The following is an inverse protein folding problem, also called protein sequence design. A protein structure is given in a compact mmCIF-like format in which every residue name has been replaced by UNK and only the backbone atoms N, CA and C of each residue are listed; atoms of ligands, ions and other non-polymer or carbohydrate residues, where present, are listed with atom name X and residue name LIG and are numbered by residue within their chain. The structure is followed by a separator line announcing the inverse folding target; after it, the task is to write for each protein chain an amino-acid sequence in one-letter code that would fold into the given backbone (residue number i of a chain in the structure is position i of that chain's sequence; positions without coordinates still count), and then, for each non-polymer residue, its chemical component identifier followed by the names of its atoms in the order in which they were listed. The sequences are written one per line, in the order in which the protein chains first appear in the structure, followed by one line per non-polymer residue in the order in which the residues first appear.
data_IF_044338820800
#
_entry.id   IF_044338820800
#
_cell.length_a   1.000
_cell.length_b   1.000
_cell.length_c   1.000
_cell.angle_alpha   90.00
_cell.angle_beta   90.00
_cell.angle_gamma   90.00
#
_symmetry.space_group_name_H-M   'P 1'
#
loop_
_entity.id
_entity.type
_entity.pdbx_description
1 polymer ?
#
# COMPACT_ATOMS: atom_id res chain seq x y z
N UNK A 1 -9.25 12.22 -20.68
CA UNK A 1 -9.19 10.62 -20.56
C UNK A 1 -9.96 10.25 -18.99
N UNK A 2 -10.94 8.99 -19.68
CA UNK A 2 -11.62 8.23 -18.56
C UNK A 2 -10.99 7.12 -18.00
N UNK A 3 -10.91 7.81 -16.64
CA UNK A 3 -9.46 6.53 -15.86
C UNK A 3 -10.33 5.90 -14.49
N UNK A 4 -10.07 4.20 -14.61
CA UNK A 4 -11.11 3.54 -13.58
C UNK A 4 -9.66 3.27 -12.51
N UNK A 5 -9.78 3.01 -11.57
CA UNK A 5 -9.34 2.60 -10.25
C UNK A 5 -9.63 1.52 -10.24
N UNK A 6 -9.11 0.52 -9.94
CA UNK A 6 -9.89 -0.88 -8.71
C UNK A 6 -9.14 -1.41 -8.10
N UNK A 7 -9.61 -1.50 -6.50
CA UNK A 7 -8.78 -1.84 -5.52
C UNK A 7 -9.59 -2.68 -4.76
N UNK A 8 -8.88 -3.11 -3.21
CA UNK A 8 -10.24 -3.36 -1.94
C UNK A 8 -9.54 -2.23 -1.34
N UNK A 9 -10.54 -1.28 -1.03
CA UNK A 9 -9.94 -0.13 -0.21
C UNK A 9 -10.99 -0.47 1.03
N UNK A 10 -10.03 -1.01 2.12
CA UNK A 10 -10.88 -0.82 3.88
C UNK A 10 -10.83 0.48 4.16
N UNK A 11 -9.98 1.20 4.41
CA UNK A 11 -9.94 2.59 5.14
C UNK A 11 -8.77 3.29 4.32
N UNK A 12 -9.34 4.83 4.54
CA UNK A 12 -8.72 5.80 4.05
C UNK A 12 -7.11 5.86 3.98
N UNK A 13 -6.78 5.56 5.57
CA UNK A 13 -4.97 5.45 5.92
C UNK A 13 -4.67 4.06 5.69
N UNK A 14 -4.92 3.47 5.04
CA UNK A 14 -4.50 2.40 4.27
C UNK A 14 -3.72 2.85 3.23
N UNK A 15 -2.09 2.06 2.95
CA UNK A 15 -1.56 2.82 1.82
C UNK A 15 -1.64 2.45 0.94
N UNK A 16 -2.98 1.55 0.23
CA UNK A 16 -3.05 1.63 -0.74
C UNK A 16 -4.66 2.68 -1.35
N UNK A 17 -5.44 3.13 0.00
CA UNK A 17 -6.43 3.59 0.40
C UNK A 17 -5.80 5.15 -0.45
N UNK A 18 -4.72 5.60 0.59
CA UNK A 18 -3.74 6.67 0.85
C UNK A 18 -3.61 7.35 -0.62
N UNK A 19 -2.75 6.16 -1.52
CA UNK A 19 -2.30 5.91 -3.07
C UNK A 19 -3.37 6.55 -4.07
N UNK A 20 -4.10 5.88 -4.05
CA UNK A 20 -5.47 6.35 -4.58
C UNK A 20 -6.47 7.84 -4.28
N UNK A 21 -6.34 7.80 -3.38
CA UNK A 21 -6.60 9.44 -2.77
C UNK A 21 -5.90 10.33 -3.54
N UNK A 22 -4.40 10.61 -3.08
CA UNK A 22 -3.97 11.38 -3.98
C UNK A 22 -3.74 11.10 -5.25
N UNK A 23 -3.77 10.01 -5.84
CA UNK A 23 -3.71 10.00 -7.36
C UNK A 23 -5.29 10.21 -8.08
N UNK A 24 -6.48 10.13 -7.30
CA UNK A 24 -7.72 10.80 -7.74
C UNK A 24 -7.72 12.01 -7.89
N UNK A 25 -7.34 12.93 -7.20
CA UNK A 25 -7.11 14.17 -6.36
C UNK A 25 -6.65 14.88 -7.64
N UNK A 26 -5.35 14.63 -7.92
CA UNK A 26 -4.27 14.84 -9.20
C UNK A 26 -4.55 14.60 -10.06
N UNK A 27 -5.40 13.68 -10.87
CA UNK A 27 -6.17 13.57 -12.21
C UNK A 27 -7.25 14.11 -12.37
N UNK A 28 -7.97 13.97 -10.84
CA UNK A 28 -9.16 15.45 -11.49
C UNK A 28 -8.16 16.79 -11.67
N UNK A 29 -7.56 17.21 -10.86
CA UNK A 29 -6.97 18.96 -11.09
C UNK A 29 -6.27 18.40 -12.60
N UNK A 30 -6.17 17.54 -12.94
CA UNK A 30 -5.49 17.45 -14.40
C UNK A 30 -6.25 17.71 -15.30
N UNK A 31 -7.74 17.80 -15.12
CA UNK A 31 -8.54 17.63 -16.31
C UNK A 31 -9.12 16.37 -16.70
N UNK A 32 -9.05 14.94 -15.34
CA UNK A 32 -9.39 13.34 -16.83
C UNK A 32 -10.71 13.31 -15.62
N UNK A 33 -11.82 12.27 -16.47
CA UNK A 33 -12.27 11.83 -15.45
C UNK A 33 -12.31 10.65 -15.36
N UNK A 34 -11.97 10.66 -13.46
CA UNK A 34 -11.92 9.50 -12.72
C UNK A 34 -13.28 8.85 -12.22
N UNK A 35 -13.04 7.67 -11.88
CA UNK A 35 -13.66 6.63 -11.23
C UNK A 35 -12.79 5.68 -10.23
N UNK A 36 -13.25 5.40 -9.35
CA UNK A 36 -13.07 4.13 -8.27
C UNK A 36 -13.70 3.34 -7.83
N UNK A 37 -13.72 1.80 -8.06
CA UNK A 37 -14.32 0.81 -7.72
C UNK A 37 -13.80 0.11 -6.40
N UNK A 38 -14.52 -0.09 -5.43
CA UNK A 38 -13.75 -0.83 -4.54
C UNK A 38 -14.58 -2.09 -4.35
N UNK A 39 -14.17 -3.04 -3.77
CA UNK A 39 -14.57 -4.18 -3.74
C UNK A 39 -15.26 -4.40 -1.67
N UNK A 40 -14.83 -3.53 -1.38
CA UNK A 40 -15.47 -3.80 0.26
C UNK A 40 -16.51 -2.81 0.36
N UNK A 41 -17.62 -2.97 0.77
CA UNK A 41 -18.42 -2.77 1.10
C UNK A 41 -18.72 -1.42 2.29
N UNK A 42 -17.85 -1.83 3.27
CA UNK A 42 -17.65 -0.69 5.03
C UNK A 42 -16.40 0.23 4.53
N UNK A 43 -16.86 1.14 3.58
CA UNK A 43 -15.95 2.37 3.03
C UNK A 43 -15.66 3.24 4.69
N UNK A 44 -15.62 2.85 5.69
CA UNK A 44 -15.65 3.68 7.01
C UNK A 44 -14.63 5.10 6.89
N UNK A 45 -15.07 6.20 6.82
CA UNK A 45 -13.95 7.59 6.10
C UNK A 45 -12.96 7.72 5.34
N UNK A 46 -14.58 7.71 3.94
CA UNK A 46 -13.22 8.01 2.67
C UNK A 46 -14.59 9.12 2.30
N UNK A 47 -13.85 10.12 1.42
CA UNK A 47 -14.27 11.25 0.75
C UNK A 47 -14.32 11.14 -0.34
N UNK A 48 -13.51 9.35 -0.69
CA UNK A 48 -13.53 9.28 -2.60
C UNK A 48 -15.05 8.72 -2.69
N UNK A 49 -15.24 9.33 -4.00
CA UNK A 49 -16.49 8.66 -5.08
C UNK A 49 -16.25 7.17 -5.40
N UNK A 50 -16.72 6.46 -4.04
CA UNK A 50 -16.05 4.82 -4.36
C UNK A 50 -17.31 4.26 -4.74
N UNK A 51 -17.79 3.85 -5.92
CA UNK A 51 -18.66 2.83 -6.18
C UNK A 51 -18.25 1.44 -5.78
N UNK A 52 -19.34 0.69 -4.90
CA UNK A 52 -18.87 -0.47 -4.22
C UNK A 52 -19.73 -1.80 -5.47
N UNK A 53 -18.35 -2.40 -6.04
CA UNK A 53 -18.46 -3.20 -7.02
C UNK A 53 -17.98 -4.84 -7.02
N UNK A 54 -18.91 -6.13 -6.94
CA UNK A 54 -18.11 -6.91 -6.67
C UNK A 54 -18.99 -8.23 -7.55
N UNK A 55 -20.32 -7.92 -8.31
CA UNK A 55 -20.58 -8.85 -9.45
C UNK A 55 -20.09 -8.49 -10.36
N UNK A 56 -19.55 -9.42 -11.30
CA UNK A 56 -19.33 -9.36 -12.77
C UNK A 56 -20.34 -9.01 -13.91
N UNK A 57 -22.09 -8.57 -13.42
CA UNK A 57 -23.09 -8.41 -14.14
C UNK A 57 -22.80 -6.92 -13.29
N UNK A 58 -22.61 -6.32 -12.03
CA UNK A 58 -22.51 -5.14 -12.36
C UNK A 58 -21.23 -4.18 -12.95
N UNK A 59 -20.39 -4.71 -13.09
CA UNK A 59 -19.32 -4.31 -13.53
C UNK A 59 -19.30 -4.28 -15.16
N UNK A 60 -19.85 -5.17 -15.73
CA UNK A 60 -19.94 -5.33 -17.19
C UNK A 60 -20.77 -4.07 -17.67
N UNK A 61 -22.55 -3.87 -16.56
CA UNK A 61 -23.15 -2.58 -16.63
C UNK A 61 -22.51 -1.36 -16.30
N UNK A 62 -21.63 -1.25 -15.54
CA UNK A 62 -21.02 -0.19 -15.25
C UNK A 62 -20.07 0.66 -16.38
N UNK A 63 -19.48 -0.55 -16.41
CA UNK A 63 -18.21 0.02 -17.96
C UNK A 63 -19.04 -0.33 -19.02
N UNK A 64 -20.16 -0.48 -19.31
CA UNK A 64 -20.98 -0.25 -20.53
C UNK A 64 -21.62 1.25 -20.87
N UNK A 65 -21.91 1.74 -19.70
CA UNK A 65 -22.13 3.39 -18.96
C UNK A 65 -21.00 4.03 -19.36
N UNK A 66 -20.06 3.73 -18.81
CA UNK A 66 -18.75 4.78 -18.86
C UNK A 66 -17.75 3.77 -19.01
N UNK A 67 -17.54 3.90 -20.55
CA UNK A 67 -16.28 3.28 -21.02
C UNK A 67 -15.23 4.10 -20.75
N UNK A 68 -13.83 3.54 -19.70
CA UNK A 68 -12.71 4.25 -19.28
C UNK A 68 -11.75 3.93 -20.86
N UNK A 69 -10.69 4.99 -20.66
CA UNK A 69 -9.81 4.67 -21.95
C UNK A 69 -8.88 3.77 -21.15
N UNK A 70 -8.92 3.88 -19.80
CA UNK A 70 -7.57 2.55 -19.06
C UNK A 70 -8.16 2.43 -17.54
N UNK A 71 -7.64 0.92 -17.51
CA UNK A 71 -7.99 0.77 -15.89
C UNK A 71 -7.04 0.33 -15.11
N UNK A 72 -7.17 0.79 -13.89
CA UNK A 72 -5.37 0.22 -13.05
C UNK A 72 -6.27 -0.33 -11.47
N UNK A 73 -5.61 -1.82 -11.89
CA UNK A 73 -6.04 -2.36 -10.96
C UNK A 73 -4.81 -2.41 -9.71
N UNK A 74 -5.35 -2.12 -8.15
CA UNK A 74 -4.32 -1.81 -7.33
C UNK A 74 -4.04 -3.12 -6.61
N UNK A 75 -3.34 -4.00 -6.53
CA UNK A 75 -2.62 -5.08 -5.87
C UNK A 75 -3.36 -6.42 -6.73
N UNK A 76 -2.99 -7.45 -6.22
CA UNK A 76 -2.82 -8.72 -7.90
C UNK A 76 -3.95 -9.92 -7.25
N UNK A 77 -4.11 -10.25 -5.56
CA UNK A 77 -4.74 -11.54 -5.30
C UNK A 77 -6.02 -11.34 -4.70
N UNK A 78 -6.84 -10.62 -6.11
CA UNK A 78 -8.59 -10.55 -5.84
C UNK A 78 -9.32 -11.40 -7.20
N UNK A 79 -9.97 -12.64 -6.68
CA UNK A 79 -10.68 -13.06 -7.62
C UNK A 79 -11.72 -12.37 -8.53
N UNK A 80 -11.61 -11.36 -7.95
CA UNK A 80 -12.92 -10.24 -8.99
C UNK A 80 -11.87 -9.56 -9.85
N UNK A 81 -10.62 -9.87 -9.63
CA UNK A 81 -9.56 -8.74 -10.95
C UNK A 81 -9.35 -9.55 -12.13
N UNK A 82 -9.76 -11.32 -11.55
CA UNK A 82 -9.69 -12.19 -13.11
C UNK A 82 -11.12 -12.31 -13.82
N UNK A 83 -11.83 -11.94 -13.41
CA UNK A 83 -12.82 -11.78 -13.99
C UNK A 83 -13.16 -10.27 -14.98
N UNK A 84 -13.01 -9.38 -14.15
CA UNK A 84 -12.60 -8.34 -14.42
C UNK A 84 -12.20 -8.18 -15.44
N UNK A 85 -10.69 -8.24 -15.29
CA UNK A 85 -10.07 -8.32 -16.65
C UNK A 85 -9.96 -8.77 -17.72
N UNK A 86 -10.64 -10.48 -17.82
CA UNK A 86 -11.35 -11.30 -19.09
C UNK A 86 -12.65 -10.48 -19.80
N UNK A 87 -13.26 -9.63 -18.91
CA UNK A 87 -14.19 -8.75 -19.28
C UNK A 87 -13.51 -7.71 -19.91
N UNK A 88 -12.57 -6.56 -19.16
CA UNK A 88 -11.84 -5.87 -20.20
C UNK A 88 -11.20 -6.04 -21.28
N UNK A 89 -10.73 -7.88 -21.62
CA UNK A 89 -9.29 -8.10 -22.56
C UNK A 89 -10.88 -8.35 -23.88
N UNK A 90 -12.36 -8.53 -23.43
CA UNK A 90 -13.36 -9.18 -24.48
C UNK A 90 -13.66 -7.56 -25.04
N UNK A 91 -13.66 -6.52 -24.12
CA UNK A 91 -14.42 -5.27 -24.86
C UNK A 91 -13.04 -4.27 -25.38
N UNK A 92 -11.59 -4.60 -25.71
CA UNK A 92 -10.52 -4.43 -25.75
C UNK A 92 -10.49 -3.13 -25.29
N UNK A 93 -10.52 -3.15 -24.21
CA UNK A 93 -10.06 -1.67 -22.71
C UNK A 93 -8.85 -2.22 -22.08
N UNK A 94 -7.58 -1.26 -22.68
CA UNK A 94 -6.49 -1.55 -22.24
C UNK A 94 -6.82 -1.61 -20.18
N UNK A 95 -5.87 -2.67 -19.23
CA UNK A 95 -5.39 -2.30 -18.27
C UNK A 95 -3.77 -2.19 -17.79
N UNK A 96 -3.39 -1.88 -16.75
CA UNK A 96 -2.48 -1.96 -15.62
C UNK A 96 -2.62 -2.70 -14.66
N UNK A 97 -1.51 -2.80 -14.06
CA UNK A 97 -1.65 -3.61 -12.86
C UNK A 97 -0.29 -2.96 -11.70
N UNK A 98 -0.58 -1.96 -10.73
CA UNK A 98 0.01 -1.56 -9.60
C UNK A 98 0.31 -2.91 -8.62
N UNK A 99 1.35 -2.88 -8.40
CA UNK A 99 1.67 -4.57 -7.59
C UNK A 99 1.65 -3.74 -6.03
N UNK A 100 2.00 -2.91 -5.24
CA UNK A 100 2.22 -2.07 -4.13
C UNK A 100 2.90 -3.07 -3.00
N UNK A 101 3.73 -3.57 -3.72
CA UNK A 101 5.05 -5.32 -3.21
C UNK A 101 4.62 -6.17 -2.85
N UNK A 102 3.11 -6.34 -3.69
CA UNK A 102 2.51 -7.53 -3.39
C UNK A 102 3.02 -8.85 -3.88
N UNK A 103 3.88 -9.00 -4.94
CA UNK A 103 4.71 -10.03 -5.69
C UNK A 103 6.29 -10.30 -5.42
N UNK A 104 6.69 -9.46 -3.97
CA UNK A 104 7.98 -9.71 -3.68
C UNK A 104 8.14 -11.28 -3.54
N UNK A 105 9.38 -11.89 -3.72
CA UNK A 105 10.04 -13.07 -3.96
C UNK A 105 9.72 -13.17 -2.69
N UNK A 106 10.09 -13.00 -1.69
CA UNK A 106 10.09 -13.45 -0.14
C UNK A 106 8.27 -13.22 -0.25
N UNK A 107 7.28 -12.35 -0.18
CA UNK A 107 5.90 -13.10 0.00
C UNK A 107 5.41 -13.94 -1.12
N UNK A 108 5.78 -14.07 -2.24
CA UNK A 108 5.63 -15.22 -2.80
C UNK A 108 5.98 -16.78 -2.07
N UNK A 109 7.29 -16.74 -1.68
CA UNK A 109 7.53 -18.22 -0.73
C UNK A 109 6.90 -17.83 0.50
N UNK A 110 6.18 -17.28 1.01
CA UNK A 110 5.37 -17.69 2.00
C UNK A 110 3.53 -17.97 1.77
N UNK A 111 3.48 -18.76 2.16
CA UNK A 111 2.11 -19.97 1.22
C UNK A 111 2.33 -20.31 0.03
N UNK A 112 3.63 -20.66 -0.07
CA UNK A 112 3.96 -21.48 -1.39
C UNK A 112 2.97 -22.08 -1.91
N UNK A 113 2.37 -23.07 -1.09
CA UNK A 113 1.15 -24.30 -1.60
C UNK A 113 0.39 -23.90 -1.84
N UNK A 114 -0.17 -23.10 -1.54
CA UNK A 114 -1.80 -22.19 -1.32
C UNK A 114 -1.85 -21.08 -2.58
N UNK A 115 -0.93 -20.43 -2.79
CA UNK A 115 -0.42 -19.36 -3.78
C UNK A 115 -0.08 -20.38 -5.10
N UNK A 116 0.76 -21.13 -4.86
CA UNK A 116 1.11 -22.40 -6.19
C UNK A 116 0.36 -22.81 -6.91
N UNK A 117 -0.93 -23.60 -6.27
CA UNK A 117 -1.87 -24.07 -6.90
C UNK A 117 -3.47 -23.19 -7.22
N UNK A 118 -3.32 -21.98 -6.76
CA UNK A 118 -4.84 -21.18 -6.62
C UNK A 118 -4.05 -19.59 -8.03
N UNK A 119 -2.86 -19.65 -7.91
CA UNK A 119 -1.66 -18.28 -8.10
C UNK A 119 -1.38 -18.56 -9.99
N UNK A 120 -0.92 -19.54 -9.79
CA UNK A 120 -0.54 -20.30 -11.56
C UNK A 120 -1.46 -20.27 -12.71
N UNK A 121 -2.86 -20.60 -12.40
CA UNK A 121 -3.61 -20.57 -13.08
C UNK A 121 -4.62 -19.62 -13.70
N UNK A 122 -5.16 -19.05 -12.53
CA UNK A 122 -5.87 -17.56 -12.59
C UNK A 122 -5.21 -16.27 -12.09
N UNK A 123 -4.18 -16.46 -11.58
CA UNK A 123 -4.24 -15.19 -11.55
C UNK A 123 -3.18 -14.52 -12.41
N UNK A 124 -2.07 -15.35 -12.81
CA UNK A 124 -1.33 -15.32 -13.56
C UNK A 124 -2.14 -14.32 -15.23
N UNK A 125 -3.28 -15.02 -15.25
CA UNK A 125 -3.85 -14.31 -16.93
C UNK A 125 -4.35 -12.48 -16.51
N UNK A 126 -4.09 -12.21 -15.40
CA UNK A 126 -4.64 -11.22 -15.15
C UNK A 126 -3.18 -10.24 -15.19
N UNK A 127 -2.06 -10.60 -14.80
CA UNK A 127 -0.42 -9.69 -15.34
C UNK A 127 -0.11 -9.92 -16.74
N UNK A 128 -0.71 -11.43 -17.18
CA UNK A 128 -0.22 -11.71 -18.61
C UNK A 128 -0.85 -11.04 -19.84
N UNK A 129 -1.76 -10.65 -19.72
CA UNK A 129 -3.00 -9.86 -20.05
C UNK A 129 -2.78 -8.21 -20.11
N UNK A 130 -2.06 -7.91 -18.96
CA UNK A 130 -1.78 -6.58 -18.44
C UNK A 130 -1.46 -5.29 -19.92
N UNK A 131 -1.43 -4.46 -19.75
CA UNK A 131 -1.09 -3.74 -20.84
C UNK A 131 0.74 -2.96 -20.44
N UNK A 132 0.35 -3.22 -19.08
CA UNK A 132 1.52 -3.03 -18.37
C UNK A 132 1.71 -3.18 -16.65
N UNK A 133 2.70 -3.36 -16.32
CA UNK A 133 2.99 -3.32 -14.49
C UNK A 133 3.88 -2.27 -14.55
N UNK A 134 2.98 -1.83 -13.50
CA UNK A 134 3.37 -0.81 -12.45
C UNK A 134 4.35 -0.97 -11.13
N UNK A 135 5.21 -0.87 -11.02
CA UNK A 135 6.05 -0.87 -9.88
C UNK A 135 6.80 0.34 -9.33
N UNK A 136 6.60 0.24 -8.07
CA UNK A 136 6.90 1.79 -7.30
C UNK A 136 8.45 1.96 -7.48
N UNK A 137 9.32 1.03 -7.62
CA UNK A 137 10.88 1.23 -7.97
C UNK A 137 12.03 -0.05 -8.17
N UNK A 138 13.11 0.33 -8.69
CA UNK A 138 13.58 -0.86 -9.76
C UNK A 138 13.97 -1.84 -8.52
N UNK A 139 13.94 -2.08 -7.60
CA UNK A 139 13.98 -2.82 -6.30
C UNK A 139 12.45 -4.17 -5.90
N UNK A 140 11.61 -3.20 -6.41
CA UNK A 140 10.21 -4.16 -6.62
C UNK A 140 10.78 -4.80 -7.82
N UNK A 141 10.62 -4.05 -8.80
CA UNK A 141 11.12 -4.84 -10.65
C UNK A 141 11.91 -6.12 -9.69
N UNK A 142 13.15 -6.15 -9.66
CA UNK A 142 14.14 -7.01 -9.04
C UNK A 142 13.96 -7.98 -8.57
N UNK A 143 13.20 -7.90 -7.15
CA UNK A 143 12.90 -8.71 -6.10
C UNK A 143 11.48 -9.29 -6.45
N UNK A 144 10.87 -8.85 -7.52
CA UNK A 144 9.49 -9.54 -7.87
C UNK A 144 9.88 -10.86 -8.83
N UNK A 145 8.52 -11.60 -9.11
CA UNK A 145 8.33 -12.80 -9.87
C UNK A 145 7.89 -12.62 -10.89
N UNK A 146 7.09 -11.35 -11.26
CA UNK A 146 6.27 -11.05 -12.56
C UNK A 146 7.13 -11.09 -13.26
N UNK A 147 8.31 -10.11 -13.93
CA UNK A 147 8.98 -10.13 -15.13
C UNK A 147 8.90 -11.38 -15.97
N UNK A 148 8.98 -12.24 -15.39
CA UNK A 148 8.92 -13.59 -16.47
C UNK A 148 7.69 -14.14 -16.85
N UNK A 149 6.54 -13.45 -16.43
CA UNK A 149 5.03 -13.54 -16.74
C UNK A 149 4.80 -12.43 -17.99
N UNK A 150 5.03 -11.14 -17.25
CA UNK A 150 4.57 -10.00 -18.04
C UNK A 150 5.81 -9.17 -18.32
N UNK A 151 7.08 -8.48 -19.10
CA UNK A 151 8.06 -7.92 -19.37
C UNK A 151 8.08 -6.79 -19.21
N UNK A 152 6.53 -6.20 -19.57
CA UNK A 152 6.12 -4.66 -19.89
C UNK A 152 6.15 -3.92 -18.51
N UNK A 153 6.70 -2.85 -18.72
CA UNK A 153 7.09 -2.46 -17.25
C UNK A 153 6.74 -0.91 -17.48
N UNK A 154 6.66 -0.01 -16.27
CA UNK A 154 6.54 1.05 -15.52
C UNK A 154 7.15 1.12 -14.52
N UNK A 155 8.03 2.18 -14.43
CA UNK A 155 8.54 2.58 -12.83
C UNK A 155 7.74 3.89 -12.59
N UNK A 156 6.99 3.74 -11.61
CA UNK A 156 5.92 4.89 -10.74
C UNK A 156 6.06 4.99 -9.51
N UNK A 157 7.05 6.20 -8.77
CA UNK A 157 7.02 5.85 -7.44
C UNK A 157 5.15 6.89 -6.95
N UNK A 158 5.22 5.98 -5.73
CA UNK A 158 3.97 7.08 -5.14
C UNK A 158 4.19 8.73 -4.87
N UNK A 159 3.32 9.57 -5.62
CA UNK A 159 3.65 10.61 -4.59
C UNK A 159 3.31 10.66 -3.59
N UNK A 160 3.89 12.31 -3.07
CA UNK A 160 3.96 12.94 -1.66
C UNK A 160 3.22 14.18 -2.14
N UNK A 161 2.75 14.84 -0.93
CA UNK A 161 2.48 15.59 -0.78
C UNK A 161 3.93 16.90 -0.65
N UNK A 162 4.01 17.79 -0.95
CA UNK A 162 4.52 18.98 -1.07
C UNK A 162 4.53 19.25 0.81
N UNK A 163 5.16 19.32 1.36
CA UNK A 163 4.85 19.83 2.92
C UNK A 163 5.52 20.98 2.35
N UNK A 164 4.84 22.02 2.74
CA UNK A 164 5.26 23.66 2.52
C UNK A 164 6.02 23.72 3.61
N UNK A 165 7.35 23.93 2.95
CA UNK A 165 8.46 24.52 3.80
C UNK A 165 8.59 24.79 5.28
N UNK A 166 8.11 24.01 6.09
CA UNK A 166 8.84 23.60 7.49
C UNK A 166 10.36 23.61 7.41
N UNK A 167 11.12 24.78 7.60
CA UNK A 167 12.44 24.68 7.43
C UNK A 167 12.95 24.42 9.11
N UNK A 168 12.42 23.40 9.28
CA UNK A 168 12.97 22.41 10.66
C UNK A 168 14.29 22.64 10.80
N UNK A 169 14.68 24.09 10.92
CA UNK A 169 15.45 24.99 11.90
C UNK A 169 16.44 23.88 12.95
N UNK A 170 17.38 22.84 12.52
CA UNK A 170 17.40 22.17 14.14
C UNK A 170 18.10 22.36 15.31
N UNK A 171 17.45 22.70 15.94
CA UNK A 171 17.69 23.07 17.23
C UNK A 171 18.56 22.15 17.24
N UNK A 172 19.77 22.87 18.17
CA UNK A 172 21.36 21.80 18.83
C UNK A 172 20.22 21.42 20.29
N UNK A 173 19.47 20.32 19.90
CA UNK A 173 19.05 19.65 21.84
C UNK A 173 19.77 18.91 22.18
N UNK A 174 20.66 18.72 23.21
CA UNK A 174 21.03 18.04 23.63
C UNK A 174 20.37 16.60 23.98
N UNK A 175 18.83 16.12 23.74
CA UNK A 175 18.29 15.15 23.24
C UNK A 175 18.35 14.21 21.83
N UNK A 176 17.80 13.56 21.23
CA UNK A 176 17.64 13.42 19.82
C UNK A 176 16.09 13.04 19.82
N UNK A 177 14.76 12.90 19.56
CA UNK A 177 13.95 12.87 19.51
C UNK A 177 13.99 12.00 17.95
N UNK A 178 13.64 10.67 18.25
CA UNK A 178 13.16 9.65 17.09
C UNK A 178 11.96 9.35 16.97
N UNK A 179 11.05 9.20 15.89
CA UNK A 179 10.16 8.84 15.95
C UNK A 179 9.73 7.36 14.60
N UNK A 180 9.39 6.73 15.00
CA UNK A 180 8.88 5.81 14.60
C UNK A 180 7.30 5.69 14.35
N UNK A 181 6.79 5.50 12.72
CA UNK A 181 4.89 6.00 12.33
C UNK A 181 5.17 4.72 11.42
N UNK A 182 3.91 4.22 12.00
CA UNK A 182 3.92 3.18 11.04
C UNK A 182 2.73 1.80 11.52
N UNK A 183 2.86 0.52 10.80
CA UNK A 183 1.97 -0.67 11.48
C UNK A 183 3.24 -0.89 12.23
N UNK A 184 2.58 -1.61 13.35
CA UNK A 184 3.44 -2.38 14.12
C UNK A 184 3.10 -3.92 14.15
N UNK A 185 4.57 -4.21 12.95
CA UNK A 185 4.50 -5.50 12.93
C UNK A 185 5.71 -6.11 12.85
N UNK A 186 6.32 -6.46 13.20
CA UNK A 186 8.18 -7.06 13.28
C UNK A 186 8.27 -7.45 12.22
N UNK A 187 8.05 -8.47 11.77
CA UNK A 187 8.28 -8.82 10.64
C UNK A 187 8.19 -7.95 9.40
N UNK A 188 7.32 -6.67 8.90
CA UNK A 188 7.18 -6.21 7.86
C UNK A 188 8.03 -4.65 8.23
N UNK A 189 8.30 -4.77 9.52
CA UNK A 189 8.66 -3.52 9.95
C UNK A 189 10.21 -3.21 10.32
N UNK A 190 10.54 -4.92 10.53
CA UNK A 190 11.76 -4.85 11.01
C UNK A 190 12.27 -4.03 12.29
N UNK A 191 10.59 -4.22 13.00
CA UNK A 191 10.97 -3.84 14.56
C UNK A 191 11.79 -4.89 15.76
N UNK A 192 12.03 -6.18 15.24
CA UNK A 192 12.86 -6.73 16.04
C UNK A 192 14.48 -6.37 15.82
N UNK A 193 14.92 -5.92 14.46
CA UNK A 193 16.27 -5.41 14.41
C UNK A 193 16.33 -3.78 15.42
N UNK A 194 15.00 -3.28 15.27
CA UNK A 194 15.17 -1.68 15.91
C UNK A 194 15.36 -2.09 17.50
N UNK A 195 14.57 -3.14 17.72
CA UNK A 195 14.80 -3.28 19.65
C UNK A 195 15.62 -3.52 20.15
N UNK A 196 16.54 -4.88 19.21
CA UNK A 196 17.49 -4.86 19.98
C UNK A 196 18.72 -4.02 19.54
N UNK A 197 18.54 -3.25 18.54
CA UNK A 197 19.53 -2.14 18.73
C UNK A 197 19.32 -1.36 19.50
N UNK A 198 17.74 -0.89 20.22
CA UNK A 198 17.56 0.20 21.73
C UNK A 198 18.21 -0.76 22.65
N UNK A 199 18.07 -2.22 22.64
CA UNK A 199 18.71 -2.99 23.74
C UNK A 199 20.14 -2.76 24.47
N UNK A 200 21.43 -2.85 22.97
CA UNK A 200 22.48 -2.82 22.60
C UNK A 200 22.87 -1.41 23.43
N UNK A 201 21.92 -0.17 22.65
CA UNK A 201 21.98 1.41 23.32
C UNK A 201 22.02 1.53 24.91
N UNK A 202 21.02 0.60 25.01
CA UNK A 202 20.01 1.33 26.60
C UNK A 202 21.66 0.40 27.61
N UNK A 203 22.60 -0.08 26.65
CA UNK A 203 23.92 -0.80 27.83
C UNK A 203 24.81 0.32 27.55
N UNK A 204 24.56 1.75 26.96
CA UNK A 204 25.73 2.69 26.88
C UNK A 204 24.92 3.94 28.12
N UNK A 205 26.27 4.29 28.74
CA UNK A 205 25.85 5.06 29.80
C UNK A 205 25.39 6.56 29.01
N UNK A 206 24.17 6.95 29.94
CA UNK A 206 23.42 8.02 29.19
C UNK A 206 23.37 8.21 27.29
N UNK A 207 22.32 7.65 27.18
CA UNK A 207 22.29 7.88 25.53
C UNK A 207 21.35 9.34 25.60
N UNK A 208 21.80 9.97 24.85
CA UNK A 208 21.06 11.03 24.44
C UNK A 208 19.88 11.25 23.34
N UNK A 209 18.89 9.74 23.43
CA UNK A 209 17.85 10.46 22.47
C UNK A 209 16.56 9.32 23.16
N UNK A 210 15.48 9.56 22.74
CA UNK A 210 14.56 9.02 23.04
C UNK A 210 13.49 8.42 21.18
N UNK A 211 12.89 7.76 21.20
CA UNK A 211 12.53 7.07 20.72
C UNK A 211 10.57 7.05 20.70
N UNK A 212 10.05 7.34 20.26
CA UNK A 212 7.95 7.25 20.41
C UNK A 212 7.94 6.39 18.73
N UNK A 213 7.30 5.11 19.28
CA UNK A 213 6.23 4.60 18.13
C UNK A 213 4.84 4.78 18.10
N UNK A 214 4.82 4.73 16.97
CA UNK A 214 3.24 5.32 16.61
C UNK A 214 2.55 4.41 15.71
N UNK A 215 1.70 3.92 16.31
CA UNK A 215 0.70 2.39 15.48
C UNK A 215 -0.47 2.39 15.85
N UNK A 216 -1.08 1.63 15.17
CA UNK A 216 -2.89 1.14 15.75
C UNK A 216 -2.76 -0.01 16.57
N UNK A 217 -3.42 0.84 17.32
CA UNK A 217 -3.43 -0.31 19.26
C UNK A 217 -4.25 -1.50 18.39
N UNK A 218 -4.63 -2.11 17.58
CA UNK A 218 -4.97 -3.35 16.82
C UNK A 218 -4.33 -3.98 15.57
N UNK A 219 -3.48 -3.19 16.13
CA UNK A 219 -1.80 -3.63 14.87
C UNK A 219 -1.60 -5.43 15.88
N UNK A 220 -1.17 -6.40 15.03
CA UNK A 220 -1.09 -7.51 15.93
C UNK A 220 0.33 -7.83 16.97
N UNK A 221 1.30 -7.28 16.95
CA UNK A 221 2.23 -7.15 17.57
C UNK A 221 2.19 -6.02 18.71
N UNK A 222 1.31 -5.53 18.75
CA UNK A 222 1.41 -4.07 19.83
C UNK A 222 1.57 -4.54 21.42
N UNK A 223 1.08 -5.45 21.50
CA UNK A 223 1.80 -6.47 22.54
C UNK A 223 2.88 -6.29 23.28
N UNK A 224 3.62 -7.14 22.37
CA UNK A 224 4.64 -7.49 22.16
C UNK A 224 5.79 -6.30 22.27
N UNK A 225 5.37 -5.08 21.59
CA UNK A 225 6.09 -4.39 21.73
C UNK A 225 6.09 -3.21 22.23
N UNK A 226 4.70 -3.16 23.53
CA UNK A 226 4.49 -2.69 24.82
C UNK A 226 5.28 -3.41 25.73
N UNK A 227 5.58 -4.97 25.50
CA UNK A 227 6.37 -5.46 26.78
C UNK A 227 8.20 -5.76 26.50
N UNK A 228 8.12 -5.85 25.20
CA UNK A 228 9.29 -5.04 24.73
C UNK A 228 10.50 -3.71 25.44
N UNK A 229 9.55 -2.77 25.17
CA UNK A 229 9.84 -1.60 25.41
C UNK A 229 9.50 -1.39 27.55
N UNK A 230 8.88 -2.31 28.01
CA UNK A 230 9.63 -2.29 29.35
C UNK A 230 10.85 -2.82 29.85
N UNK A 231 11.57 -3.07 29.26
CA UNK A 231 12.83 -3.10 29.09
C UNK A 231 13.92 -2.15 28.42
N UNK A 232 13.30 -0.87 27.98
CA UNK A 232 13.95 -0.24 27.12
C UNK A 232 13.69 1.12 28.00
N UNK A 233 14.50 1.66 28.53
CA UNK A 233 14.78 3.45 29.36
C UNK A 233 14.04 4.54 28.47
N UNK A 234 14.69 4.30 27.14
CA UNK A 234 14.46 5.64 25.64
C UNK A 234 13.58 5.00 24.83
N UNK A 235 12.12 4.17 25.17
CA UNK A 235 11.17 4.41 23.83
C UNK A 235 9.84 4.18 24.82
N UNK A 236 8.69 5.03 23.90
CA UNK A 236 7.82 4.79 24.75
C UNK A 236 6.82 4.59 23.10
N UNK A 237 5.52 3.44 23.90
CA UNK A 237 4.36 3.72 22.72
C UNK A 237 3.50 4.83 22.84
N UNK A 238 3.06 5.16 21.81
CA UNK A 238 2.42 6.29 21.96
C UNK A 238 0.77 6.17 21.25
N UNK A 239 0.79 4.86 20.58
CA UNK A 239 -0.51 5.00 20.41
C UNK A 239 -0.88 5.53 18.85
N UNK A 240 -1.66 5.27 17.87
CA UNK A 240 -2.38 5.34 16.54
C UNK A 240 -2.31 6.74 16.41
N UNK A 241 -1.68 7.27 15.34
CA UNK A 241 -1.53 9.00 14.92
C UNK A 241 -2.14 9.28 13.52
N UNK A 242 -3.06 9.61 13.42
CA UNK A 242 -3.68 9.91 11.80
C UNK A 242 -4.29 11.33 11.70
N UNK A 243 -4.06 11.51 10.30
CA UNK A 243 -4.22 12.64 9.35
C UNK A 243 -3.22 13.96 9.87
N UNK A 244 -3.93 15.33 9.78
CA UNK A 244 -2.65 16.02 10.23
C UNK A 244 -2.20 16.29 11.55
N UNK A 245 -2.61 15.23 12.76
CA UNK A 245 -1.55 15.51 13.74
C UNK A 245 -0.12 13.84 13.14
N UNK A 246 -0.34 14.12 11.88
CA UNK A 246 1.21 13.10 11.83
C UNK A 246 2.11 14.20 11.13
N UNK A 247 2.09 15.47 11.16
CA UNK A 247 3.18 17.29 11.23
C UNK A 247 3.65 17.06 12.19
#
# INVERSE_FOLDING_TARGET
MKILHIASIGRIYEGIGTVINHLYQEQINLGHDVRIISKRQNLLYTNLPISTIISTRDFESFISEWIPDIVIFHSHFHVEFVRFSKILSIKHIPYCVQLHGALSKENYRKGFLKKFFGGKIFFNSVLKNASSIIYLNESEYNNSVVPYINPKRCIIPNGCEDSDNAVITPNKRDNINLTFIGRINYYHKGLDVLINALKIIDTIDNPKFHINFYGNENDVDVERLKQDLTSISHGSYMGGVYGDNKV
#
